data_IF_112143868516
#
_entry.id   IF_112143868516
#
_cell.length_a   1.000
_cell.length_b   1.000
_cell.length_c   1.000
_cell.angle_alpha   90.00
_cell.angle_beta   90.00
_cell.angle_gamma   90.00
#
_symmetry.space_group_name_H-M   'P 1'
#
loop_
_entity.id
_entity.type
_entity.pdbx_description
1 polymer ?
#
# COMPACT_ATOMS: atom_id res chain seq x y z
N UNK A 1 7.80 13.48 -13.79
CA UNK A 1 7.65 12.41 -13.12
C UNK A 1 7.61 12.39 -11.91
N UNK A 2 6.55 13.00 -11.20
CA UNK A 2 6.56 12.42 -9.71
C UNK A 2 6.70 10.92 -8.79
N UNK A 3 8.01 11.08 -8.04
CA UNK A 3 8.73 10.01 -7.35
C UNK A 3 7.44 9.36 -6.70
N UNK A 4 7.23 8.24 -6.26
CA UNK A 4 6.44 7.33 -5.43
C UNK A 4 6.57 7.84 -3.95
N UNK A 5 8.31 8.34 -3.87
CA UNK A 5 8.59 9.51 -2.65
C UNK A 5 7.18 9.63 -2.09
N UNK A 6 6.61 10.96 -2.88
CA UNK A 6 5.41 12.13 -2.49
C UNK A 6 4.41 11.47 -1.93
N UNK A 7 4.35 10.19 -2.01
CA UNK A 7 3.21 9.26 -1.39
C UNK A 7 3.51 9.72 0.68
N UNK A 8 3.51 10.43 0.76
CA UNK A 8 3.55 10.86 2.65
C UNK A 8 2.81 10.24 3.44
N UNK A 9 1.04 9.52 2.83
CA UNK A 9 1.03 8.18 3.66
C UNK A 9 -0.20 7.46 2.37
N UNK A 10 -0.13 6.59 1.74
CA UNK A 10 -1.18 5.87 0.38
C UNK A 10 -2.61 5.36 1.43
N UNK A 11 -2.57 5.49 2.73
CA UNK A 11 -4.09 5.16 3.61
C UNK A 11 -5.19 6.24 2.79
N UNK A 12 -4.82 7.05 2.68
CA UNK A 12 -6.13 8.21 2.01
C UNK A 12 -6.52 8.25 0.48
N UNK A 13 -5.36 7.87 -0.47
CA UNK A 13 -6.19 7.09 -1.57
C UNK A 13 -6.64 5.38 -1.73
N UNK A 14 -5.86 4.88 -0.32
CA UNK A 14 -6.47 3.22 -0.87
C UNK A 14 -7.63 3.35 0.07
N UNK A 15 -8.01 4.14 0.57
CA UNK A 15 -9.84 3.89 0.95
C UNK A 15 -10.56 4.54 0.63
N UNK A 16 -10.13 5.61 -0.54
CA UNK A 16 -11.08 6.31 -1.29
C UNK A 16 -11.44 5.24 -2.17
N UNK A 17 -10.13 5.20 -2.80
CA UNK A 17 -10.46 4.19 -4.09
C UNK A 17 -11.33 2.84 -3.81
N UNK A 18 -10.90 2.25 -2.95
CA UNK A 18 -11.89 0.67 -1.95
C UNK A 18 -13.17 1.56 -1.67
N UNK A 19 -13.65 2.61 -1.02
CA UNK A 19 -15.00 3.15 -0.69
C UNK A 19 -15.44 3.28 -2.29
N UNK A 20 -14.80 4.00 -3.29
CA UNK A 20 -15.47 4.44 -4.65
C UNK A 20 -15.57 2.93 -5.65
N UNK A 21 -14.75 1.55 -5.45
CA UNK A 21 -15.20 0.57 -5.73
C UNK A 21 -16.20 -0.40 -5.47
N UNK A 22 -16.51 -0.40 -4.23
CA UNK A 22 -17.79 -1.10 -3.65
C UNK A 22 -18.84 -0.23 -3.50
N UNK A 23 -18.95 1.45 -3.83
CA UNK A 23 -19.92 2.30 -3.52
C UNK A 23 -19.90 3.60 -4.45
N UNK A 24 -19.78 3.37 -6.09
CA UNK A 24 -20.11 4.21 -7.27
C UNK A 24 -21.07 3.60 -8.06
N UNK A 25 -21.79 5.44 -8.52
CA UNK A 25 -20.81 6.32 -7.91
C UNK A 25 -21.02 7.39 -6.28
N UNK A 26 -20.10 7.85 -5.76
CA UNK A 26 -19.89 8.39 -4.72
C UNK A 26 -20.03 9.94 -4.54
N UNK A 27 -20.50 10.79 -3.48
CA UNK A 27 -20.64 11.97 -3.21
C UNK A 27 -19.24 11.75 -2.17
N UNK A 28 -18.65 13.21 -2.47
CA UNK A 28 -17.56 13.61 -1.45
C UNK A 28 -18.03 13.30 0.29
N UNK A 29 -19.27 13.53 0.77
CA UNK A 29 -19.93 12.95 1.85
C UNK A 29 -19.96 11.81 2.38
N UNK A 30 -19.97 10.73 1.47
CA UNK A 30 -20.30 9.30 1.47
C UNK A 30 -19.01 8.86 1.54
N UNK A 31 -18.31 9.78 0.52
CA UNK A 31 -16.46 8.84 0.75
C UNK A 31 -16.25 9.21 2.57
N UNK A 32 -16.39 10.60 3.38
CA UNK A 32 -16.02 10.44 4.04
C UNK A 32 -16.49 9.94 5.27
N UNK A 33 -18.00 10.07 5.11
CA UNK A 33 -18.37 8.52 6.11
C UNK A 33 -18.07 7.07 5.74
N UNK A 34 -17.59 6.67 5.00
CA UNK A 34 -17.57 5.31 4.94
C UNK A 34 -15.72 5.11 4.81
N UNK A 35 -14.84 5.98 4.55
CA UNK A 35 -13.66 6.19 5.05
C UNK A 35 -13.19 6.36 6.28
N UNK A 36 -13.70 7.37 7.05
CA UNK A 36 -13.49 7.88 8.50
C UNK A 36 -12.36 8.88 8.25
N UNK A 37 -11.85 9.72 7.28
CA UNK A 37 -10.92 10.41 6.74
C UNK A 37 -11.52 12.18 7.07
N UNK A 38 -10.71 12.84 7.60
CA UNK A 38 -10.78 13.96 7.52
C UNK A 38 -11.58 14.69 6.39
N UNK A 39 -12.59 15.61 6.35
CA UNK A 39 -12.43 16.26 5.06
C UNK A 39 -11.29 16.91 4.10
N UNK A 40 -10.32 17.24 4.80
CA UNK A 40 -8.66 17.69 3.94
C UNK A 40 -8.07 16.33 3.01
N UNK A 41 -8.08 15.10 4.09
CA UNK A 41 -7.09 14.17 3.65
C UNK A 41 -8.25 13.31 2.88
N UNK A 42 -9.48 13.57 2.67
CA UNK A 42 -10.06 12.49 1.85
C UNK A 42 -10.13 13.70 0.41
N UNK A 43 -10.18 15.38 -0.07
CA UNK A 43 -10.06 16.00 -1.33
C UNK A 43 -8.82 15.77 -1.55
N UNK A 44 -7.52 15.85 -0.83
CA UNK A 44 -6.39 15.13 -1.10
C UNK A 44 -5.97 14.36 -1.76
N UNK A 45 -6.72 13.17 -1.57
CA UNK A 45 -6.83 11.97 -2.43
C UNK A 45 -7.71 11.67 -3.19
N UNK A 46 -8.50 12.62 -3.25
CA UNK A 46 -9.16 12.72 -4.40
C UNK A 46 -8.48 13.31 -5.64
N UNK A 47 -7.67 14.65 -5.56
CA UNK A 47 -7.05 15.07 -6.10
C UNK A 47 -5.96 14.46 -6.79
N UNK A 48 -5.27 13.82 -5.50
CA UNK A 48 -4.55 13.04 -6.17
C UNK A 48 -4.79 11.51 -7.26
N UNK A 49 -5.40 11.35 -7.09
CA UNK A 49 -6.44 10.09 -8.09
C UNK A 49 -7.18 10.49 -9.26
N UNK A 50 -7.30 12.24 -9.22
CA UNK A 50 -7.90 12.49 -10.29
C UNK A 50 -6.48 12.90 -10.89
N UNK A 51 -5.51 13.84 -10.60
CA UNK A 51 -4.13 13.94 -11.42
C UNK A 51 -3.76 12.34 -12.11
N UNK A 52 -3.91 10.87 -11.65
CA UNK A 52 -3.37 9.69 -11.83
C UNK A 52 -4.32 9.31 -13.14
N UNK A 53 -5.90 10.33 -13.40
CA UNK A 53 -6.64 9.79 -14.29
C UNK A 53 -7.82 8.16 -13.87
N UNK A 54 -7.43 8.23 -12.47
CA UNK A 54 -8.08 7.26 -12.18
C UNK A 54 -9.51 7.27 -11.55
N UNK A 55 -9.83 8.80 -11.21
CA UNK A 55 -11.20 9.16 -10.64
C UNK A 55 -11.94 10.26 -12.31
N UNK A 56 -13.11 10.37 -12.22
CA UNK A 56 -13.56 10.96 -12.77
C UNK A 56 -14.75 11.71 -12.09
N UNK A 57 -14.57 13.34 -12.42
CA UNK A 57 -16.43 13.06 -11.70
C UNK A 57 -17.58 12.83 -12.69
N UNK A 58 -18.12 12.07 -12.26
CA UNK A 58 -19.52 11.32 -12.60
C UNK A 58 -20.47 12.25 -13.39
N UNK A 59 -21.12 11.98 -14.90
CA UNK A 59 -22.00 13.00 -15.42
C UNK A 59 -23.41 12.59 -14.89
N UNK A 60 -23.30 12.15 -13.60
CA UNK A 60 -24.49 12.22 -12.64
C UNK A 60 -25.48 13.66 -12.35
N UNK A 61 -26.26 14.02 -12.27
CA UNK A 61 -26.83 15.06 -11.89
C UNK A 61 -26.63 15.50 -10.35
N UNK A 62 -25.94 15.67 -9.71
CA UNK A 62 -25.67 16.27 -8.02
C UNK A 62 -26.87 16.16 -7.26
N UNK A 63 -27.04 15.47 -6.44
CA UNK A 63 -28.72 15.42 -5.96
C UNK A 63 -28.13 16.89 -4.89
N UNK A 64 -29.21 17.71 -5.23
CA UNK A 64 -29.72 19.28 -5.02
C UNK A 64 -28.50 19.48 -3.17
N UNK A 65 -27.51 20.50 -3.38
CA UNK A 65 -26.67 20.94 -2.40
C UNK A 65 -25.70 20.10 -2.08
N UNK A 66 -25.20 18.93 -3.07
CA UNK A 66 -24.40 17.80 -2.61
C UNK A 66 -23.35 18.02 -3.63
N UNK A 67 -22.12 18.26 -3.30
CA UNK A 67 -21.06 18.04 -4.53
C UNK A 67 -21.01 16.71 -5.47
N UNK A 68 -20.75 17.42 -6.88
CA UNK A 68 -20.81 16.14 -7.94
C UNK A 68 -19.95 15.11 -7.68
N UNK A 69 -20.87 13.98 -7.81
CA UNK A 69 -20.36 12.28 -8.05
C UNK A 69 -19.07 12.25 -8.26
N UNK A 70 -18.12 11.21 -7.90
CA UNK A 70 -17.02 10.71 -8.24
C UNK A 70 -17.76 9.21 -8.52
N UNK A 71 -16.56 9.15 -9.82
CA UNK A 71 -16.82 7.51 -10.62
C UNK A 71 -15.25 6.98 -10.87
N UNK A 72 -15.08 5.91 -10.62
CA UNK A 72 -13.89 5.45 -11.09
C UNK A 72 -13.86 4.96 -13.12
N UNK A 73 -12.67 5.57 -13.69
CA UNK A 73 -12.46 5.32 -14.82
C UNK A 73 -12.59 3.62 -14.75
N UNK A 74 -12.38 3.02 -16.27
CA UNK A 74 -11.94 1.95 -16.27
C UNK A 74 -10.93 1.29 -16.07
N UNK A 75 -9.80 1.92 -16.12
CA UNK A 75 -9.10 2.03 -15.43
C UNK A 75 -8.97 1.55 -13.53
N UNK A 76 -9.42 2.69 -13.07
CA UNK A 76 -9.96 2.97 -11.73
C UNK A 76 -10.31 1.77 -11.41
N UNK A 77 -11.13 1.12 -12.14
CA UNK A 77 -12.09 0.41 -11.86
C UNK A 77 -11.06 -1.04 -11.40
N UNK A 78 -10.77 -1.15 -12.33
CA UNK A 78 -9.26 -2.34 -12.88
C UNK A 78 -8.54 -2.26 -11.02
N UNK A 79 -7.99 -1.23 -10.94
CA UNK A 79 -7.34 -0.89 -10.03
C UNK A 79 -7.78 -0.97 -8.88
N UNK A 80 -9.14 -0.57 -8.64
CA UNK A 80 -10.13 -0.54 -7.31
C UNK A 80 -10.17 -2.43 -7.25
N UNK A 81 -10.57 -3.23 -7.78
CA UNK A 81 -10.24 -4.11 -7.47
C UNK A 81 -9.31 -5.28 -7.25
N UNK A 82 -8.22 -4.66 -7.40
CA UNK A 82 -6.87 -5.42 -7.54
C UNK A 82 -6.82 -4.71 -5.69
N UNK A 83 -7.15 -3.63 -5.14
CA UNK A 83 -6.77 -2.73 -4.14
C UNK A 83 -7.75 -3.21 -3.37
N UNK A 84 -9.05 -3.47 -3.48
CA UNK A 84 -9.80 -4.42 -2.66
C UNK A 84 -9.22 -6.06 -2.40
N UNK A 85 -8.87 -6.87 -3.37
CA UNK A 85 -8.55 -8.12 -3.75
C UNK A 85 -7.01 -7.73 -2.15
N UNK A 86 -6.16 -6.94 -2.11
CA UNK A 86 -5.06 -6.80 -1.76
C UNK A 86 -5.71 -6.78 0.19
N UNK A 87 -6.92 -5.84 0.42
CA UNK A 87 -7.31 -5.11 1.48
C UNK A 87 -8.29 -6.77 2.36
N UNK A 88 -8.98 -7.84 1.37
CA UNK A 88 -9.43 -8.70 1.84
C UNK A 88 -8.48 -9.82 2.23
N UNK A 89 -7.20 -10.02 1.86
CA UNK A 89 -6.42 -10.83 1.80
C UNK A 89 -5.40 -10.26 2.65
N UNK A 90 -5.06 -8.85 3.03
CA UNK A 90 -3.83 -8.37 4.32
C UNK A 90 -5.32 -8.91 5.75
N UNK A 91 -6.61 -8.58 5.40
CA UNK A 91 -7.60 -9.04 6.30
C UNK A 91 -7.17 -10.56 6.97
N UNK A 92 -7.20 -11.53 5.88
CA UNK A 92 -7.15 -12.52 6.32
C UNK A 92 -5.90 -12.88 7.04
N UNK A 93 -4.43 -12.22 6.64
CA UNK A 93 -3.63 -12.37 7.08
C UNK A 93 -3.27 -11.95 8.44
N UNK A 94 -4.27 -10.89 8.78
CA UNK A 94 -4.08 -10.32 10.23
C UNK A 94 -4.63 -10.91 11.17
N UNK A 95 -5.82 -11.82 10.76
CA UNK A 95 -6.47 -12.73 11.67
C UNK A 95 -7.27 -11.55 12.08
N UNK A 96 -7.38 -10.33 11.87
CA UNK A 96 -8.14 -9.58 12.82
C UNK A 96 -8.91 -7.97 11.48
N UNK A 97 -9.71 -7.64 11.97
CA UNK A 97 -10.33 -6.42 11.03
C UNK A 97 -9.20 -5.54 10.87
N UNK A 98 -8.72 -5.34 11.33
CA UNK A 98 -7.08 -3.97 11.87
C UNK A 98 -6.41 -4.57 10.53
N UNK A 99 -6.11 -3.59 9.44
CA UNK A 99 -5.60 -3.71 8.24
C UNK A 99 -4.86 -2.05 8.49
N UNK A 100 -4.95 -1.58 9.21
CA UNK A 100 -4.34 0.04 9.19
C UNK A 100 -2.59 -0.36 9.51
N UNK A 101 -2.33 -1.52 10.12
CA UNK A 101 -0.74 -1.35 10.25
C UNK A 101 0.61 -1.74 9.08
N UNK A 102 -0.50 -2.81 7.87
CA UNK A 102 -0.06 -2.99 6.68
C UNK A 102 -0.18 -1.61 6.10
N UNK A 103 -1.88 -0.87 6.02
CA UNK A 103 -1.56 0.00 4.81
C UNK A 103 -0.53 1.14 5.28
N UNK A 104 -0.29 1.50 6.74
CA UNK A 104 0.52 2.44 6.97
C UNK A 104 2.29 1.85 7.05
N UNK A 105 2.62 1.07 6.39
CA UNK A 105 3.75 0.27 6.27
C UNK A 105 4.82 1.67 5.67
N UNK A 106 5.82 1.92 5.66
CA UNK A 106 6.55 2.74 5.60
C UNK A 106 7.30 2.16 4.00
N UNK A 107 7.99 3.39 3.10
CA UNK A 107 8.36 3.08 1.90
C UNK A 107 9.31 2.14 2.37
N UNK A 108 10.52 2.21 3.15
CA UNK A 108 11.69 1.19 3.92
C UNK A 108 11.23 0.23 4.13
N UNK A 109 10.04 -0.22 4.77
CA UNK A 109 9.82 -1.47 5.45
C UNK A 109 9.16 -2.55 4.06
N UNK A 110 8.53 -1.53 2.81
CA UNK A 110 7.71 -2.13 1.67
C UNK A 110 9.33 -2.47 0.95
N UNK A 111 10.24 -1.87 1.11
CA UNK A 111 11.28 -1.98 0.09
C UNK A 111 12.18 -3.59 0.22
N UNK A 112 12.33 -3.47 1.77
CA UNK A 112 12.76 -4.33 2.74
C UNK A 112 12.42 -5.89 2.17
N UNK A 113 10.36 -5.79 2.37
CA UNK A 113 10.02 -6.94 1.78
C UNK A 113 10.17 -7.27 0.55
N UNK A 114 10.35 -6.35 -0.20
CA UNK A 114 10.51 -6.43 -1.98
C UNK A 114 11.81 -7.33 -2.01
N UNK A 115 12.50 -6.61 -1.43
CA UNK A 115 13.85 -7.45 -1.58
C UNK A 115 14.70 -8.23 -1.18
N UNK A 116 14.18 -8.67 0.16
CA UNK A 116 14.00 -10.12 0.76
C UNK A 116 13.28 -11.24 -0.56
N UNK A 117 12.26 -10.99 -0.73
CA UNK A 117 11.65 -11.87 -2.06
C UNK A 117 12.30 -12.68 -3.07
N UNK A 118 12.89 -11.06 -3.27
CA UNK A 118 13.52 -11.34 -5.04
C UNK A 118 14.99 -12.30 -4.01
N UNK A 119 15.72 -11.48 -3.38
CA UNK A 119 17.09 -11.95 -2.65
C UNK A 119 16.79 -13.32 -1.68
N UNK A 120 15.73 -13.82 -1.27
CA UNK A 120 15.20 -15.19 -0.26
C UNK A 120 15.94 -14.53 1.00
N UNK A 121 16.93 -13.39 1.05
CA UNK A 121 16.98 -12.96 2.61
C UNK A 121 17.91 -11.98 2.64
N UNK A 122 17.90 -11.09 3.86
CA UNK A 122 18.35 -9.54 4.07
C UNK A 122 18.80 -9.28 5.31
N UNK A 123 20.47 -8.69 5.45
CA UNK A 123 21.12 -8.37 6.62
C UNK A 123 20.29 -6.86 6.91
N UNK A 124 20.61 -6.47 8.26
CA UNK A 124 20.82 -5.29 8.27
C UNK A 124 21.52 -4.48 7.26
N UNK A 125 22.90 -5.05 7.00
CA UNK A 125 23.92 -4.35 6.34
C UNK A 125 23.54 -3.79 4.56
N UNK A 126 22.52 -4.87 4.52
CA UNK A 126 22.14 -4.78 2.91
C UNK A 126 21.00 -3.89 3.12
N UNK A 127 20.24 -3.63 4.28
CA UNK A 127 18.53 -3.06 4.02
C UNK A 127 20.15 -1.52 4.31
N UNK A 128 20.71 -1.19 4.76
CA UNK A 128 21.85 -0.03 5.05
C UNK A 128 22.34 0.77 3.36
N UNK A 129 22.54 -0.54 2.80
CA UNK A 129 23.50 -0.35 1.47
C UNK A 129 22.37 -0.02 0.55
N UNK A 130 21.11 -0.33 0.29
CA UNK A 130 19.79 0.12 -0.04
C UNK A 130 19.79 1.73 0.01
N UNK A 131 20.56 2.39 0.75
CA UNK A 131 20.15 4.32 1.42
C UNK A 131 19.43 4.15 2.15
N UNK A 132 18.55 3.34 3.25
CA UNK A 132 18.00 3.41 4.87
C UNK A 132 18.99 3.51 5.64
N UNK A 133 18.93 4.94 6.25
CA UNK A 133 19.83 5.40 7.51
C UNK A 133 19.96 3.85 8.39
N UNK A 134 20.67 3.50 9.23
CA UNK A 134 20.84 2.67 10.57
C UNK A 134 19.43 2.83 11.08
N UNK A 135 18.94 4.30 11.53
CA UNK A 135 17.72 3.94 12.71
C UNK A 135 16.32 3.26 11.44
N UNK A 136 16.06 3.91 10.87
CA UNK A 136 15.48 3.74 9.69
C UNK A 136 15.15 2.22 9.62
N UNK A 137 16.59 1.31 9.12
CA UNK A 137 16.32 0.14 9.04
C UNK A 137 16.33 -0.62 9.92
N UNK A 138 16.65 -0.16 10.95
CA UNK A 138 16.31 -1.07 12.92
C UNK A 138 14.94 -0.99 12.80
N UNK A 139 13.96 0.06 12.62
CA UNK A 139 12.88 0.45 12.77
C UNK A 139 11.70 -0.58 11.78
N UNK A 140 12.14 -0.15 10.54
CA UNK A 140 12.42 -1.35 9.91
C UNK A 140 11.43 -2.72 9.76
N UNK A 141 12.51 -3.27 10.00
CA UNK A 141 12.93 -4.61 10.76
C UNK A 141 12.16 -4.90 12.27
N UNK A 142 12.00 -4.27 12.93
CA UNK A 142 11.14 -4.18 14.11
C UNK A 142 9.95 -4.09 14.02
N UNK A 143 9.61 -3.36 12.71
CA UNK A 143 7.73 -3.23 12.79
C UNK A 143 7.50 -4.80 11.68
N UNK A 144 8.26 -5.02 10.66
CA UNK A 144 8.28 -6.31 9.75
C UNK A 144 7.92 -7.12 10.58
N UNK A 145 8.60 -7.78 11.72
CA UNK A 145 8.54 -8.58 12.48
C UNK A 145 7.49 -8.76 13.61
N UNK A 146 7.09 -7.31 14.10
CA UNK A 146 6.12 -6.82 14.93
C UNK A 146 4.93 -7.39 14.57
N UNK A 147 4.67 -7.19 12.45
CA UNK A 147 3.66 -7.98 11.89
C UNK A 147 3.84 -9.05 11.33
N UNK A 148 4.77 -10.12 11.76
CA UNK A 148 4.85 -11.62 11.48
C UNK A 148 4.95 -11.33 10.14
N UNK A 149 5.87 -10.35 9.33
CA UNK A 149 6.07 -10.62 8.01
C UNK A 149 7.41 -11.25 7.97
N UNK A 150 8.33 -11.23 8.36
CA UNK A 150 9.67 -11.31 8.64
C UNK A 150 10.13 -12.24 9.81
N UNK A 151 11.03 -13.03 9.90
CA UNK A 151 11.99 -13.48 10.90
C UNK A 151 13.34 -13.80 11.10
N UNK A 152 13.73 -13.80 11.70
CA UNK A 152 15.49 -13.64 11.40
C UNK A 152 15.98 -15.17 12.35
N UNK A 153 17.33 -15.32 11.67
CA UNK A 153 18.14 -16.42 12.47
C UNK A 153 19.84 -15.80 12.53
N UNK A 154 20.36 -16.33 13.45
CA UNK A 154 22.10 -15.78 13.78
C UNK A 154 22.63 -16.24 12.66
N UNK A 155 23.18 -15.99 11.61
CA UNK A 155 24.70 -16.45 10.97
C UNK A 155 26.06 -16.58 11.60
N UNK A 156 26.79 -17.35 11.82
CA UNK A 156 27.94 -17.45 12.23
C UNK A 156 29.01 -17.72 11.41
N UNK A 157 29.59 -17.21 10.29
CA UNK A 157 30.42 -17.03 10.24
C UNK A 157 31.99 -16.72 10.45
N UNK A 158 32.88 -17.75 11.25
CA UNK A 158 34.26 -17.24 12.00
C UNK A 158 34.23 -16.40 13.25
N UNK A 159 34.52 -15.42 12.90
CA UNK A 159 34.44 -14.22 14.36
C UNK A 159 32.93 -13.64 13.99
N UNK A 160 32.44 -13.19 13.52
CA UNK A 160 31.29 -12.13 12.95
C UNK A 160 29.91 -13.35 12.94
N UNK A 161 28.74 -12.75 14.03
CA UNK A 161 27.27 -13.43 14.01
C UNK A 161 26.87 -12.39 13.27
N UNK A 162 26.15 -12.74 12.30
CA UNK A 162 25.44 -11.46 11.59
C UNK A 162 24.22 -12.04 11.25
N UNK A 163 22.65 -10.94 12.10
CA UNK A 163 21.46 -11.30 11.96
C UNK A 163 20.92 -11.61 10.34
N UNK A 164 20.35 -12.70 9.54
CA UNK A 164 19.79 -12.42 8.12
C UNK A 164 18.56 -12.72 8.77
N UNK A 165 17.61 -11.83 7.60
CA UNK A 165 16.21 -11.84 7.88
C UNK A 165 15.70 -12.18 6.49
N UNK A 166 14.47 -13.20 6.69
CA UNK A 166 13.30 -13.87 5.62
C UNK A 166 12.01 -13.49 5.99
N UNK A 167 11.46 -13.92 5.22
CA UNK A 167 9.72 -13.50 4.91
C UNK A 167 9.77 -15.00 5.38
N UNK A 168 8.37 -14.72 6.26
CA UNK A 168 7.43 -16.06 6.46
C UNK A 168 6.77 -15.82 5.45
N UNK A 169 5.82 -16.89 5.59
CA UNK A 169 4.60 -17.48 4.31
C UNK A 169 3.89 -16.09 4.29
N UNK A 170 3.25 -15.50 5.67
CA UNK A 170 2.45 -14.57 5.72
C UNK A 170 3.26 -12.66 4.72
N UNK A 171 4.17 -12.53 4.46
CA UNK A 171 5.45 -12.05 4.00
C UNK A 171 5.72 -12.01 2.98
N UNK A 172 5.96 -13.41 2.24
CA UNK A 172 5.96 -14.14 0.89
C UNK A 172 4.68 -13.79 -0.01
N UNK A 173 3.59 -13.78 0.72
CA UNK A 173 1.93 -13.91 -0.14
C UNK A 173 1.49 -12.54 0.09
N UNK A 174 2.24 -11.63 1.11
CA UNK A 174 2.03 -10.57 0.81
C UNK A 174 2.86 -9.32 -0.25
N UNK A 175 4.00 -10.04 -0.57
CA UNK A 175 5.14 -9.56 -1.61
C UNK A 175 4.32 -9.79 -2.86
N UNK A 176 4.25 -11.10 -3.05
CA UNK A 176 3.74 -11.92 -4.45
C UNK A 176 2.22 -11.11 -4.50
N UNK A 177 1.54 -10.54 -4.02
CA UNK A 177 0.34 -9.47 -4.27
C UNK A 177 0.74 -8.07 -4.69
N UNK A 178 1.87 -7.83 -4.05
CA UNK A 178 2.43 -6.40 -4.65
C UNK A 178 3.19 -6.78 -5.92
N UNK A 179 3.67 -7.78 -6.29
CA UNK A 179 4.66 -8.14 -7.37
C UNK A 179 3.43 -8.03 -8.59
N UNK A 180 2.21 -8.65 -8.21
CA UNK A 180 0.83 -8.69 -9.54
C UNK A 180 0.68 -7.32 -9.37
N UNK A 181 0.34 -6.62 -8.27
CA UNK A 181 -0.03 -5.05 -8.39
C UNK A 181 0.79 -4.62 -9.15
N UNK A 182 2.17 -4.40 -9.04
CA UNK A 182 3.61 -3.53 -10.08
C UNK A 182 3.35 -3.87 -11.46
N UNK A 183 2.78 -5.31 -12.08
CA UNK A 183 2.95 -5.91 -13.06
C UNK A 183 1.39 -5.39 -13.77
N UNK A 184 0.25 -5.19 -12.92
CA UNK A 184 -1.16 -5.02 -13.17
C UNK A 184 -0.65 -3.12 -14.19
N UNK A 185 0.17 -2.36 -12.66
CA UNK A 185 0.45 -0.84 -13.19
C UNK A 185 0.92 -0.91 -13.91
N UNK A 186 2.13 -1.82 -14.89
CA UNK A 186 3.09 -1.70 -16.08
C UNK A 186 2.49 -1.68 -17.17
N UNK A 187 1.48 -2.52 -16.86
CA UNK A 187 0.54 -2.88 -18.27
C UNK A 187 -0.32 -1.75 -18.94
N UNK A 188 -0.46 -0.76 -17.88
CA UNK A 188 -1.31 0.55 -18.32
C UNK A 188 -0.29 1.65 -18.87
N UNK A 189 0.98 1.50 -18.56
CA UNK A 189 2.24 2.46 -19.15
C UNK A 189 2.06 2.32 -20.54
N UNK A 190 1.97 1.35 -21.32
CA UNK A 190 2.25 0.61 -22.60
C UNK A 190 1.00 0.48 -23.80
N UNK A 191 -0.09 1.37 -23.04
CA UNK A 191 -1.09 1.95 -24.10
C UNK A 191 -1.45 3.23 -23.92
#
# INVERSE_FOLDING_TARGET
>A
MSSIRDLEQPKGCIKVLACLKERQPACVSDIIRSTGLSQEGVYSSLERLEELDILRTSEEEPVRGRENPRSLTEWGDRLGNIVLALICTLREISGKHNIDPYLKMPVGSLSILVHTYHSGSITPKEAISMGLCITSASSAFRKLRGLGLVYYYKKKRFRRTTKVHKLTEDGKYLTRLLDIIDVALQWKGDD
#
